data_IF_675023255005
#
_entry.id   IF_675023255005
#
_cell.length_a   1.000
_cell.length_b   1.000
_cell.length_c   1.000
_cell.angle_alpha   90.00
_cell.angle_beta   90.00
_cell.angle_gamma   90.00
#
_symmetry.space_group_name_H-M   'P 1'
#
loop_
_entity.id
_entity.type
_entity.pdbx_description
1 polymer ?
#
# COMPACT_ATOMS: atom_id res chain seq x y z
N UNK A 1 42.77 -3.09 26.82
CA UNK A 1 44.38 -3.43 27.01
C UNK A 1 44.23 -4.84 26.66
N UNK A 2 45.28 -5.11 25.67
CA UNK A 2 44.74 -6.41 25.28
C UNK A 2 45.22 -7.70 25.66
N UNK A 3 45.88 -7.90 26.84
CA UNK A 3 46.72 -8.58 27.39
C UNK A 3 46.22 -8.80 28.62
N UNK A 4 46.33 -10.22 29.08
CA UNK A 4 46.07 -10.94 30.44
C UNK A 4 47.06 -11.31 31.10
N UNK A 5 47.20 -11.63 32.22
CA UNK A 5 48.77 -11.75 33.37
C UNK A 5 48.46 -13.56 33.16
N UNK A 6 49.47 -13.86 32.43
CA UNK A 6 49.16 -15.08 32.38
C UNK A 6 50.76 -16.23 32.45
N UNK A 7 50.97 -16.65 33.34
CA UNK A 7 52.13 -17.12 34.56
C UNK A 7 53.28 -15.74 34.41
N UNK A 8 53.00 -15.04 35.45
CA UNK A 8 53.44 -13.81 35.23
C UNK A 8 53.63 -12.63 34.39
N UNK A 9 53.23 -12.93 33.18
CA UNK A 9 53.79 -12.25 31.90
C UNK A 9 52.20 -11.91 31.35
N UNK A 10 52.28 -10.47 30.53
CA UNK A 10 51.32 -9.75 29.75
C UNK A 10 51.16 -10.46 28.67
N UNK A 11 50.41 -11.49 28.10
CA UNK A 11 50.24 -12.25 26.99
C UNK A 11 48.81 -11.99 26.55
N UNK A 12 48.61 -12.10 24.98
CA UNK A 12 47.19 -12.02 24.44
C UNK A 12 46.62 -13.27 24.38
N UNK A 13 45.55 -13.20 25.33
CA UNK A 13 44.42 -14.41 25.73
C UNK A 13 44.12 -15.21 24.63
N UNK A 14 43.88 -14.99 23.51
CA UNK A 14 42.94 -15.16 22.40
C UNK A 14 43.77 -15.98 21.88
N UNK A 15 45.19 -16.65 21.58
CA UNK A 15 45.44 -17.96 20.98
C UNK A 15 44.75 -19.07 21.46
N UNK A 16 43.93 -20.05 20.88
CA UNK A 16 43.50 -21.07 21.44
C UNK A 16 42.21 -21.00 22.56
N UNK A 17 41.80 -20.20 22.57
CA UNK A 17 40.68 -19.71 23.81
C UNK A 17 39.32 -19.60 23.04
N UNK A 18 39.15 -19.41 21.68
CA UNK A 18 37.96 -19.40 20.91
C UNK A 18 37.68 -20.61 20.23
N UNK A 19 36.66 -20.95 19.88
CA UNK A 19 36.27 -21.76 18.70
C UNK A 19 36.44 -21.55 17.39
N UNK A 20 36.11 -22.55 16.40
CA UNK A 20 36.67 -22.54 15.18
C UNK A 20 35.23 -21.02 14.21
N UNK A 21 36.01 -20.50 13.66
CA UNK A 21 34.92 -19.17 13.08
C UNK A 21 34.62 -18.44 14.08
N UNK A 22 35.07 -18.13 15.20
CA UNK A 22 34.70 -17.37 16.26
C UNK A 22 35.93 -16.09 16.46
N UNK A 23 35.02 -14.70 16.52
CA UNK A 23 36.13 -13.89 16.79
C UNK A 23 36.35 -13.05 18.24
N UNK A 24 37.63 -13.37 18.27
CA UNK A 24 38.07 -13.41 20.02
C UNK A 24 38.73 -11.87 20.21
N UNK A 25 38.06 -10.82 21.27
CA UNK A 25 38.30 -9.65 21.71
C UNK A 25 38.75 -9.98 23.05
N UNK A 26 39.49 -9.04 23.33
CA UNK A 26 40.25 -9.04 24.63
C UNK A 26 39.33 -7.82 25.82
N UNK A 27 38.40 -8.11 26.63
CA UNK A 27 37.79 -7.35 27.48
C UNK A 27 38.33 -7.87 28.99
N UNK A 28 38.64 -6.68 29.70
CA UNK A 28 39.19 -6.41 31.50
C UNK A 28 40.08 -8.25 31.31
N UNK A 29 41.31 -8.50 30.25
CA UNK A 29 41.97 -9.34 30.23
C UNK A 29 41.72 -10.50 30.55
N UNK A 30 40.43 -10.63 29.74
CA UNK A 30 40.17 -12.04 29.51
C UNK A 30 39.44 -12.26 27.99
N UNK A 31 39.77 -12.88 27.30
CA UNK A 31 38.90 -13.81 26.33
C UNK A 31 37.29 -13.33 25.86
N UNK A 32 36.98 -12.74 24.95
CA UNK A 32 35.51 -12.72 24.71
C UNK A 32 35.84 -13.64 23.39
N UNK A 33 34.87 -14.52 23.17
CA UNK A 33 34.84 -15.21 22.41
C UNK A 33 32.97 -14.87 21.53
N UNK A 34 32.96 -14.38 20.18
CA UNK A 34 31.97 -13.78 19.82
C UNK A 34 31.72 -14.54 17.95
N UNK A 35 30.65 -14.73 17.86
CA UNK A 35 30.28 -15.49 16.20
C UNK A 35 29.90 -13.77 15.54
N UNK A 36 30.52 -14.08 14.49
CA UNK A 36 30.33 -12.90 13.66
C UNK A 36 29.52 -12.53 13.10
N UNK A 37 28.93 -11.61 12.45
CA UNK A 37 27.27 -11.10 12.38
C UNK A 37 27.21 -12.41 11.14
N UNK A 38 26.06 -12.76 11.10
CA UNK A 38 25.60 -14.19 9.47
C UNK A 38 26.12 -15.06 10.00
N UNK A 39 26.10 -15.29 11.15
CA UNK A 39 26.98 -16.55 11.78
C UNK A 39 26.16 -16.91 13.36
N UNK A 40 25.87 -18.38 13.77
CA UNK A 40 25.42 -18.88 14.81
C UNK A 40 26.02 -20.09 15.02
N UNK A 41 25.75 -20.18 16.46
CA UNK A 41 26.76 -21.86 17.02
C UNK A 41 27.33 -20.81 18.47
N UNK A 42 28.17 -22.16 18.90
CA UNK A 42 28.93 -21.66 20.14
C UNK A 42 30.21 -20.88 19.95
N UNK A 43 30.54 -19.67 20.45
CA UNK A 43 31.38 -19.16 20.08
C UNK A 43 33.03 -19.98 20.33
N UNK A 44 32.74 -21.11 21.46
CA UNK A 44 33.99 -21.49 22.16
C UNK A 44 33.81 -22.92 21.69
N UNK A 45 33.19 -23.14 20.62
CA UNK A 45 33.21 -24.60 19.92
C UNK A 45 33.45 -24.38 18.50
N UNK A 46 32.30 -24.06 17.62
CA UNK A 46 32.51 -23.36 16.19
C UNK A 46 31.08 -22.65 15.77
N UNK A 47 31.17 -21.43 14.99
CA UNK A 47 30.53 -20.34 14.59
C UNK A 47 30.22 -20.60 13.03
N UNK A 48 29.18 -21.20 12.41
CA UNK A 48 28.50 -21.36 11.26
C UNK A 48 27.57 -20.20 10.77
N UNK A 49 27.41 -20.70 9.25
CA UNK A 49 26.70 -19.36 8.76
C UNK A 49 25.16 -19.63 9.08
N UNK A 50 24.49 -18.41 9.64
CA UNK A 50 23.04 -18.30 9.58
C UNK A 50 22.14 -19.37 8.57
N UNK A 51 21.58 -20.32 8.56
CA UNK A 51 20.65 -20.59 7.65
C UNK A 51 19.68 -19.20 7.12
N UNK A 52 19.67 -19.25 5.75
CA UNK A 52 18.63 -18.65 4.96
C UNK A 52 17.39 -18.54 5.88
N UNK A 53 16.97 -17.11 6.17
CA UNK A 53 15.54 -17.06 6.85
C UNK A 53 14.36 -17.63 6.03
N UNK A 54 12.97 -18.26 6.22
CA UNK A 54 12.65 -19.02 5.37
C UNK A 54 11.60 -17.84 4.81
N UNK A 55 11.81 -18.20 3.43
CA UNK A 55 10.64 -17.04 2.63
C UNK A 55 9.25 -17.01 3.10
N UNK A 56 8.79 -16.36 3.29
CA UNK A 56 7.46 -16.44 3.86
C UNK A 56 6.92 -16.25 2.19
N UNK A 57 5.57 -17.53 2.43
CA UNK A 57 5.14 -17.52 1.19
C UNK A 57 4.88 -16.19 0.70
N UNK A 58 5.17 -15.95 -0.37
CA UNK A 58 4.08 -14.86 -0.99
C UNK A 58 2.71 -15.02 -1.18
N UNK A 59 2.15 -14.39 -0.52
CA UNK A 59 0.36 -15.13 -0.95
C UNK A 59 -0.02 -14.25 -2.29
N UNK A 60 0.67 -15.21 -3.02
CA UNK A 60 -0.09 -14.76 -4.34
C UNK A 60 -1.59 -14.47 -4.24
N UNK A 61 -2.26 -13.64 -4.78
CA UNK A 61 -3.92 -13.10 -4.98
C UNK A 61 -4.46 -14.23 -5.98
N UNK A 62 -4.86 -15.02 -5.64
CA UNK A 62 -5.67 -15.87 -6.32
C UNK A 62 -6.93 -15.23 -6.62
N UNK A 63 -7.00 -14.02 -6.48
CA UNK A 63 -8.46 -13.53 -6.79
C UNK A 63 -8.42 -13.26 -8.43
N UNK A 64 -9.08 -13.51 -8.82
CA UNK A 64 -9.91 -13.96 -10.82
C UNK A 64 -10.63 -12.74 -10.52
N UNK A 65 -10.44 -11.47 -10.06
CA UNK A 65 -11.70 -10.05 -9.88
C UNK A 65 -11.83 -9.74 -11.24
N UNK A 66 -13.02 -9.46 -11.99
CA UNK A 66 -13.57 -8.01 -13.15
C UNK A 66 -12.64 -6.82 -12.65
N UNK A 67 -12.99 -6.25 -14.04
CA UNK A 67 -12.52 -4.82 -14.12
C UNK A 67 -12.87 -3.87 -12.73
N UNK A 68 -12.53 -3.17 -12.60
CA UNK A 68 -12.91 -2.00 -11.38
C UNK A 68 -13.06 -3.03 -10.17
N UNK A 69 -12.84 -3.93 -9.83
CA UNK A 69 -12.89 -4.71 -8.45
C UNK A 69 -11.65 -4.89 -7.88
N UNK A 70 -11.22 -4.99 -6.56
CA UNK A 70 -9.91 -5.03 -5.79
C UNK A 70 -9.79 -6.55 -5.19
N UNK A 71 -9.24 -7.51 -5.12
CA UNK A 71 -9.30 -8.30 -4.18
C UNK A 71 -8.74 -8.09 -2.71
N UNK A 72 -9.87 -7.99 -1.69
CA UNK A 72 -9.41 -7.92 -0.23
C UNK A 72 -10.01 -9.14 0.54
N UNK A 73 -9.24 -9.45 1.46
CA UNK A 73 -9.17 -10.75 1.99
C UNK A 73 -9.48 -12.10 1.23
N UNK A 74 -9.10 -12.23 0.00
CA UNK A 74 -9.68 -13.41 -0.64
C UNK A 74 -10.94 -13.21 -1.53
N UNK A 75 -11.89 -11.63 -1.18
CA UNK A 75 -12.90 -11.70 -1.79
C UNK A 75 -12.86 -10.47 -2.71
N UNK A 76 -13.42 -10.78 -3.76
CA UNK A 76 -13.19 -9.51 -4.77
C UNK A 76 -14.95 -8.77 -4.47
N UNK A 77 -14.04 -7.10 -4.21
CA UNK A 77 -15.25 -6.37 -4.30
C UNK A 77 -15.06 -4.91 -4.93
N UNK A 78 -15.85 -4.68 -5.26
CA UNK A 78 -15.83 -3.41 -5.97
C UNK A 78 -14.98 -1.83 -5.77
N UNK A 79 -13.87 -1.43 -6.79
CA UNK A 79 -13.84 -0.12 -6.27
C UNK A 79 -15.00 0.90 -5.75
N UNK A 80 -14.44 1.93 -5.13
CA UNK A 80 -15.79 3.18 -4.84
C UNK A 80 -15.88 3.70 -6.16
N UNK A 81 -16.79 4.00 -5.97
CA UNK A 81 -17.89 4.37 -6.90
C UNK A 81 -18.45 3.77 -8.12
N UNK A 82 -17.62 1.93 -7.88
CA UNK A 82 -18.56 1.13 -8.69
C UNK A 82 -19.51 0.28 -8.00
N UNK A 83 -20.37 -0.13 -8.50
CA UNK A 83 -21.51 -1.03 -8.51
C UNK A 83 -21.77 -2.53 -9.00
N UNK A 84 -22.49 -3.45 -7.77
CA UNK A 84 -22.91 -4.55 -8.41
C UNK A 84 -21.81 -5.52 -8.04
N UNK A 85 -21.25 -7.04 -8.48
CA UNK A 85 -20.76 -7.78 -7.88
C UNK A 85 -19.05 -8.06 -8.21
N UNK A 86 -18.28 -8.15 -7.71
CA UNK A 86 -16.68 -8.29 -8.08
C UNK A 86 -16.36 -9.17 -9.23
N UNK A 87 -17.15 -10.45 -8.98
CA UNK A 87 -16.68 -11.56 -9.92
C UNK A 87 -17.66 -11.73 -11.16
N UNK A 88 -18.64 -10.52 -11.42
CA UNK A 88 -19.10 -10.76 -12.42
C UNK A 88 -19.47 -9.21 -13.23
N UNK A 89 -19.77 -8.17 -12.31
CA UNK A 89 -19.72 -7.12 -13.17
C UNK A 89 -19.93 -5.95 -11.90
N UNK A 90 -18.38 -4.99 -12.47
CA UNK A 90 -18.76 -3.45 -11.29
C UNK A 90 -18.15 -2.63 -12.39
N UNK A 91 -19.98 -1.97 -12.44
CA UNK A 91 -20.33 -0.98 -13.23
C UNK A 91 -19.95 0.33 -12.23
N UNK A 92 -19.55 1.89 -13.07
CA UNK A 92 -20.40 2.36 -12.26
C UNK A 92 -21.67 3.07 -12.41
N UNK A 93 -21.67 4.53 -11.48
CA UNK A 93 -23.22 4.56 -11.56
C UNK A 93 -23.90 4.70 -12.53
N UNK A 94 -23.70 5.59 -13.64
CA UNK A 94 -23.79 5.60 -15.24
C UNK A 94 -23.03 5.54 -15.90
N UNK A 95 -23.21 5.12 -17.33
CA UNK A 95 -22.24 5.36 -18.56
C UNK A 95 -22.81 6.53 -19.65
N UNK A 96 -24.28 6.31 -19.41
CA UNK A 96 -25.59 6.87 -20.27
C UNK A 96 -26.34 7.61 -19.58
N UNK A 97 -26.95 9.21 -20.44
CA UNK A 97 -27.67 9.57 -19.30
C UNK A 97 -28.66 8.80 -18.95
N UNK A 98 -29.46 8.25 -19.93
CA UNK A 98 -31.09 7.49 -19.30
C UNK A 98 -30.75 6.34 -18.24
N UNK A 99 -29.39 6.20 -17.90
CA UNK A 99 -29.31 5.92 -16.82
C UNK A 99 -29.65 6.46 -15.75
N UNK A 100 -29.22 7.65 -15.63
CA UNK A 100 -29.71 8.56 -14.59
C UNK A 100 -31.47 9.06 -14.42
N UNK A 101 -31.88 9.66 -13.11
CA UNK A 101 -33.00 10.56 -13.06
C UNK A 101 -32.83 11.23 -14.24
N UNK A 102 -34.55 11.89 -14.69
CA UNK A 102 -34.64 12.60 -15.54
C UNK A 102 -33.71 14.03 -15.27
N UNK A 103 -33.51 14.36 -14.09
CA UNK A 103 -32.95 15.75 -13.73
C UNK A 103 -31.69 15.80 -13.41
N UNK A 104 -31.13 14.48 -14.07
CA UNK A 104 -29.51 14.75 -13.96
C UNK A 104 -28.75 14.00 -15.38
N UNK A 105 -27.76 14.49 -15.83
CA UNK A 105 -26.74 13.76 -16.67
C UNK A 105 -26.12 12.86 -15.91
N UNK A 106 -24.99 11.94 -16.69
CA UNK A 106 -24.06 11.17 -17.03
C UNK A 106 -23.13 12.06 -16.87
N UNK A 107 -22.45 12.36 -15.70
CA UNK A 107 -21.44 13.16 -15.96
C UNK A 107 -19.83 12.77 -14.76
N UNK A 108 -18.70 12.25 -15.96
CA UNK A 108 -17.62 11.32 -15.16
C UNK A 108 -18.29 10.83 -14.65
N UNK A 109 -19.47 9.18 -15.15
CA UNK A 109 -19.48 8.04 -14.63
C UNK A 109 -20.56 8.42 -13.17
N UNK A 110 -21.15 9.17 -12.98
CA UNK A 110 -21.92 9.71 -12.03
C UNK A 110 -23.31 10.71 -12.42
N UNK A 111 -24.18 10.36 -11.80
CA UNK A 111 -25.64 10.97 -12.32
C UNK A 111 -25.35 12.28 -11.59
N UNK A 112 -25.18 13.41 -11.97
CA UNK A 112 -24.98 14.76 -11.30
C UNK A 112 -25.69 15.68 -11.77
N UNK A 113 -26.03 17.30 -11.53
CA UNK A 113 -26.88 18.18 -11.61
C UNK A 113 -25.99 18.90 -12.45
N UNK A 114 -26.09 18.96 -13.70
CA UNK A 114 -25.25 19.63 -15.06
C UNK A 114 -25.55 21.23 -14.61
N UNK A 115 -26.76 21.56 -14.24
CA UNK A 115 -26.98 23.12 -13.78
C UNK A 115 -25.49 23.72 -12.56
N UNK A 116 -24.59 23.32 -13.46
CA UNK A 116 -23.34 24.38 -12.22
C UNK A 116 -23.52 25.77 -12.74
N UNK A 117 -22.21 26.62 -11.53
CA UNK A 117 -22.41 28.20 -12.15
C UNK A 117 -21.44 28.19 -13.76
N UNK A 118 -21.85 29.00 -14.26
CA UNK A 118 -21.65 29.77 -15.57
C UNK A 118 -22.15 28.61 -16.82
N UNK A 119 -23.43 27.34 -16.63
CA UNK A 119 -23.87 26.63 -17.83
C UNK A 119 -25.27 27.77 -17.96
N UNK A 120 -25.47 28.73 -17.58
CA UNK A 120 -27.06 29.52 -18.14
C UNK A 120 -25.95 30.90 -18.25
N UNK A 121 -26.67 31.84 -18.30
CA UNK A 121 -26.23 33.19 -18.02
C UNK A 121 -26.64 33.70 -16.97
N UNK A 122 -25.87 34.71 -16.14
CA UNK A 122 -26.32 35.01 -14.58
C UNK A 122 -27.36 35.71 -14.57
N UNK A 123 -27.52 35.12 -13.60
CA UNK A 123 -29.43 35.37 -13.05
C UNK A 123 -30.47 34.36 -13.96
N UNK A 124 -30.36 33.75 -15.13
CA UNK A 124 -31.12 32.76 -15.10
C UNK A 124 -31.04 31.22 -14.43
N UNK A 125 -32.41 31.01 -14.74
CA UNK A 125 -32.65 29.73 -14.27
C UNK A 125 -32.27 28.50 -15.30
N UNK A 126 -31.58 27.76 -14.42
CA UNK A 126 -30.98 26.54 -15.11
C UNK A 126 -31.77 25.44 -14.39
N UNK A 127 -32.79 24.43 -15.15
CA UNK A 127 -33.43 23.52 -15.49
C UNK A 127 -32.52 22.17 -15.74
N UNK A 128 -33.18 21.11 -15.43
CA UNK A 128 -32.53 19.74 -16.12
C UNK A 128 -33.89 18.77 -17.03
N UNK A 129 -34.01 19.00 -18.35
CA UNK A 129 -35.02 18.39 -18.74
C UNK A 129 -34.60 16.90 -19.57
N UNK A 130 -35.25 15.81 -18.90
CA UNK A 130 -34.67 14.83 -20.05
C UNK A 130 -33.36 14.56 -19.87
N UNK A 131 -32.50 14.84 -19.27
CA UNK A 131 -31.15 15.05 -18.89
C UNK A 131 -29.82 16.16 -19.90
N UNK A 132 -31.01 17.17 -20.43
CA UNK A 132 -30.30 18.80 -21.04
C UNK A 132 -30.92 19.25 -19.93
N UNK A 133 -29.85 20.12 -20.38
CA UNK A 133 -29.37 21.48 -19.67
C UNK A 133 -30.62 22.32 -20.43
N UNK A 134 -31.62 23.31 -19.11
CA UNK A 134 -32.40 24.11 -20.23
C UNK A 134 -32.06 25.58 -19.02
N UNK A 135 -31.84 26.67 -20.13
CA UNK A 135 -31.58 27.64 -19.13
C UNK A 135 -32.97 29.11 -19.72
N UNK A 136 -33.48 29.23 -18.64
CA UNK A 136 -35.02 30.53 -18.81
C UNK A 136 -34.74 31.53 -18.28
N UNK A 137 -35.01 32.51 -18.63
CA UNK A 137 -34.69 33.98 -18.10
C UNK A 137 -36.12 33.96 -17.12
N UNK A 138 -35.76 34.78 -15.61
CA UNK A 138 -36.93 34.95 -14.68
C UNK A 138 -37.43 36.07 -15.67
N UNK A 139 -39.07 35.91 -14.84
CA UNK A 139 -40.42 36.66 -15.31
C UNK A 139 -39.64 38.44 -15.48
N UNK A 140 -40.15 39.01 -16.57
CA UNK A 140 -39.11 40.45 -16.31
C UNK A 140 -37.81 40.67 -16.93
N UNK A 141 -36.90 39.89 -16.98
CA UNK A 141 -35.90 39.90 -18.12
C UNK A 141 -35.52 39.13 -18.98
N UNK A 142 -34.80 39.73 -20.10
CA UNK A 142 -34.24 39.32 -21.47
C UNK A 142 -33.20 39.30 -21.24
N UNK A 143 -32.61 38.51 -22.34
CA UNK A 143 -30.76 38.36 -22.88
C UNK A 143 -30.50 36.52 -23.15
N UNK A 144 -29.46 36.22 -23.55
CA UNK A 144 -29.17 34.99 -23.40
C UNK A 144 -29.45 33.95 -21.91
N UNK A 145 -30.57 33.51 -21.70
CA UNK A 145 -30.20 32.96 -20.67
C UNK A 145 -29.14 31.76 -20.46
#
# INVERSE_FOLDING_TARGET
YDKACIREKCIDPCPGSCGYGAVCTVVNHSPICTCPEGYIGDAFSSCYPKPPEPVQPVLQDTCNCVPNAICKDNVCVCLPDYYGDGYTSCKPECVVNSECPRNKACIRYKCKNPCVPGTCGEGAICDVVNHNVQCTCPPGTTGSP
#
